data_IF_052079798846
#
_entry.id   IF_052079798846
#
_cell.length_a   1.000
_cell.length_b   1.000
_cell.length_c   1.000
_cell.angle_alpha   90.00
_cell.angle_beta   90.00
_cell.angle_gamma   90.00
#
_symmetry.space_group_name_H-M   'P 1'
#
loop_
_entity.id
_entity.type
_entity.pdbx_description
1 polymer ?
#
# COMPACT_ATOMS: atom_id res chain seq x y z
N UNK A 1 21.39 -26.35 -16.98
CA UNK A 1 21.44 -25.21 -15.78
C UNK A 1 21.61 -26.17 -14.37
N UNK A 2 22.38 -24.90 -13.25
CA UNK A 2 22.62 -25.56 -11.80
C UNK A 2 21.30 -24.99 -11.66
N UNK A 3 21.34 -26.41 -10.07
CA UNK A 3 20.09 -25.76 -9.08
C UNK A 3 19.80 -25.10 -8.43
N UNK A 4 21.16 -24.29 -7.86
CA UNK A 4 21.15 -22.64 -7.52
C UNK A 4 20.38 -21.74 -8.66
N UNK A 5 20.90 -21.92 -9.21
CA UNK A 5 20.11 -20.99 -10.46
C UNK A 5 18.54 -21.02 -10.71
N UNK A 6 17.99 -21.59 -10.62
CA UNK A 6 16.88 -22.46 -10.71
C UNK A 6 16.22 -22.06 -9.51
N UNK A 7 16.61 -22.37 -8.54
CA UNK A 7 16.34 -21.87 -7.05
C UNK A 7 16.37 -19.92 -7.16
N UNK A 8 17.13 -19.29 -7.51
CA UNK A 8 17.45 -17.78 -7.48
C UNK A 8 15.88 -17.80 -8.67
N UNK A 9 15.66 -18.01 -9.84
CA UNK A 9 14.43 -17.54 -10.35
C UNK A 9 12.91 -17.60 -9.53
N UNK A 10 13.51 -18.84 -9.38
CA UNK A 10 12.17 -19.48 -7.94
C UNK A 10 11.73 -18.31 -7.02
N UNK A 11 12.58 -17.86 -6.07
CA UNK A 11 13.08 -17.10 -5.29
C UNK A 11 12.34 -15.68 -5.53
N UNK A 12 13.16 -15.21 -6.91
CA UNK A 12 12.33 -14.01 -7.49
C UNK A 12 10.55 -14.02 -7.72
N UNK A 13 10.33 -14.82 -8.66
CA UNK A 13 8.74 -15.15 -9.09
C UNK A 13 8.10 -15.31 -7.46
N UNK A 14 8.46 -15.98 -6.53
CA UNK A 14 8.04 -16.19 -5.14
C UNK A 14 7.86 -15.04 -4.32
N UNK A 15 8.59 -13.95 -4.55
CA UNK A 15 8.65 -12.75 -3.96
C UNK A 15 7.61 -12.23 -4.97
N UNK A 16 7.49 -11.67 -6.25
CA UNK A 16 5.80 -11.34 -6.87
C UNK A 16 4.96 -11.71 -6.82
N UNK A 17 4.35 -13.33 -6.01
CA UNK A 17 2.98 -14.08 -6.09
C UNK A 17 2.67 -13.24 -4.77
N UNK A 18 4.13 -13.39 -3.59
CA UNK A 18 3.76 -12.66 -2.19
C UNK A 18 3.28 -11.23 -2.07
N UNK A 19 3.67 -10.44 -3.15
CA UNK A 19 2.96 -9.41 -3.56
C UNK A 19 1.63 -9.07 -3.91
N UNK A 20 1.03 -10.52 -4.50
CA UNK A 20 0.04 -10.28 -4.94
C UNK A 20 -0.01 -10.35 -6.35
N UNK A 21 1.13 -10.30 -7.25
CA UNK A 21 0.96 -10.04 -8.83
C UNK A 21 1.21 -11.67 -9.49
N UNK A 22 0.38 -11.49 -10.63
CA UNK A 22 1.14 -13.22 -10.91
C UNK A 22 2.46 -13.28 -11.58
N UNK A 23 2.57 -14.21 -11.37
CA UNK A 23 4.43 -14.40 -11.92
C UNK A 23 4.54 -15.88 -12.07
N UNK A 24 5.39 -16.30 -13.03
CA UNK A 24 5.69 -17.73 -13.77
C UNK A 24 6.99 -17.57 -13.80
N UNK A 25 8.19 -18.61 -14.04
CA UNK A 25 9.28 -18.72 -14.32
C UNK A 25 9.30 -19.68 -15.60
N UNK A 26 10.92 -19.44 -16.64
CA UNK A 26 10.86 -20.09 -17.84
C UNK A 26 9.89 -19.81 -18.88
N UNK A 27 9.28 -18.34 -18.92
CA UNK A 27 8.17 -18.05 -19.63
C UNK A 27 8.38 -18.06 -21.05
N UNK A 28 7.70 -18.72 -21.90
CA UNK A 28 8.17 -18.40 -23.66
C UNK A 28 6.54 -17.34 -23.69
N UNK A 29 7.34 -16.21 -24.21
CA UNK A 29 6.55 -15.36 -24.40
C UNK A 29 6.68 -14.63 -26.05
N UNK A 30 5.45 -14.40 -27.12
CA UNK A 30 5.28 -14.08 -28.26
C UNK A 30 5.65 -12.61 -28.40
N UNK A 31 6.60 -11.94 -28.60
CA UNK A 31 6.80 -10.53 -28.84
C UNK A 31 6.41 -10.27 -30.36
N UNK A 32 6.54 -9.13 -30.82
CA UNK A 32 6.00 -8.48 -32.26
C UNK A 32 6.53 -9.37 -33.52
N UNK A 33 8.28 -9.33 -32.99
CA UNK A 33 9.04 -10.14 -34.12
C UNK A 33 9.23 -11.49 -33.82
N UNK A 34 9.27 -12.01 -33.22
CA UNK A 34 9.42 -13.86 -32.46
C UNK A 34 9.50 -13.80 -30.98
N UNK A 35 9.15 -14.92 -30.73
CA UNK A 35 9.11 -15.64 -29.16
C UNK A 35 10.76 -15.29 -28.63
N UNK A 36 10.33 -15.17 -27.18
CA UNK A 36 11.57 -14.92 -26.11
C UNK A 36 11.10 -15.51 -24.99
N UNK A 37 12.57 -16.44 -24.62
CA UNK A 37 12.28 -16.97 -23.39
C UNK A 37 12.91 -16.05 -22.56
N UNK A 38 11.98 -15.86 -21.38
CA UNK A 38 12.10 -14.95 -20.15
C UNK A 38 12.07 -15.44 -18.71
N UNK A 39 13.31 -15.22 -17.72
CA UNK A 39 13.58 -16.33 -16.50
C UNK A 39 12.94 -16.14 -15.88
N UNK A 40 11.77 -14.80 -15.27
CA UNK A 40 10.54 -14.33 -14.87
C UNK A 40 9.55 -13.41 -15.35
N UNK A 41 8.73 -13.97 -15.61
CA UNK A 41 7.78 -13.26 -16.17
C UNK A 41 6.49 -12.20 -15.03
N UNK A 42 6.07 -10.76 -14.98
CA UNK A 42 5.20 -11.04 -13.85
C UNK A 42 4.59 -9.50 -14.50
N UNK A 43 3.10 -10.02 -13.87
CA UNK A 43 2.09 -9.28 -14.28
C UNK A 43 1.03 -8.88 -13.63
N UNK A 44 0.80 -7.67 -13.08
CA UNK A 44 -0.49 -6.87 -12.38
C UNK A 44 -1.13 -6.39 -13.35
N UNK A 45 -2.57 -5.78 -12.34
CA UNK A 45 -3.35 -4.73 -13.22
C UNK A 45 -2.95 -3.57 -12.34
N UNK A 46 -3.11 -2.41 -12.90
CA UNK A 46 -2.92 -1.39 -12.45
C UNK A 46 -4.15 -0.29 -12.81
N UNK A 47 -4.83 0.95 -12.56
CA UNK A 47 -6.46 1.40 -13.45
C UNK A 47 -6.88 0.62 -14.28
N UNK A 48 -6.85 -0.93 -14.18
CA UNK A 48 -7.71 -1.57 -15.35
C UNK A 48 -6.88 -2.01 -16.54
N UNK A 49 -5.32 -1.70 -16.20
CA UNK A 49 -4.61 -1.78 -17.49
C UNK A 49 -3.80 -3.14 -16.76
N UNK A 50 -3.50 -3.78 -17.56
CA UNK A 50 -2.35 -5.11 -17.31
C UNK A 50 -0.57 -4.41 -17.35
N UNK A 51 0.40 -3.92 -16.37
CA UNK A 51 1.59 -3.98 -16.33
C UNK A 51 2.05 -5.20 -16.43
N UNK A 52 3.40 -5.05 -17.60
CA UNK A 52 4.04 -6.43 -18.21
C UNK A 52 5.44 -6.30 -17.65
N UNK A 53 6.10 -7.08 -16.82
CA UNK A 53 7.65 -7.00 -15.95
C UNK A 53 8.26 -8.28 -16.56
N UNK A 54 9.35 -7.41 -17.02
CA UNK A 54 10.39 -9.16 -17.77
C UNK A 54 11.72 -8.72 -16.76
N UNK A 55 12.16 -10.00 -16.08
CA UNK A 55 13.13 -10.35 -15.23
C UNK A 55 13.85 -11.22 -15.81
N UNK A 56 14.86 -10.96 -16.27
CA UNK A 56 16.51 -11.73 -16.12
C UNK A 56 17.13 -11.89 -15.02
N UNK A 57 17.41 -13.38 -14.25
CA UNK A 57 17.77 -13.62 -13.33
C UNK A 57 19.62 -14.25 -13.43
N UNK A 58 20.42 -13.01 -13.02
CA UNK A 58 21.56 -13.56 -13.40
C UNK A 58 22.31 -13.68 -11.74
N UNK A 59 22.33 -15.27 -11.83
CA UNK A 59 23.36 -15.95 -10.92
C UNK A 59 24.75 -16.02 -11.26
N UNK A 60 25.11 -14.63 -11.33
CA UNK A 60 26.60 -15.18 -11.89
C UNK A 60 27.98 -14.40 -10.33
N UNK A 61 29.25 -15.18 -10.78
CA UNK A 61 29.79 -14.47 -9.98
C UNK A 61 30.58 -13.50 -10.32
N UNK A 62 30.11 -13.12 -11.62
CA UNK A 62 30.78 -11.75 -12.02
C UNK A 62 29.66 -10.59 -12.40
N UNK A 63 30.29 -9.64 -12.47
CA UNK A 63 29.14 -8.53 -12.79
C UNK A 63 28.46 -8.28 -13.94
N UNK A 64 27.44 -8.52 -14.63
CA UNK A 64 26.66 -8.07 -15.77
C UNK A 64 27.13 -7.28 -16.62
N UNK A 65 27.46 -7.22 -17.60
CA UNK A 65 28.08 -6.18 -18.54
C UNK A 65 26.71 -5.91 -19.94
N UNK A 66 27.13 -4.64 -20.04
CA UNK A 66 26.47 -3.71 -21.30
C UNK A 66 25.37 -4.69 -21.88
N UNK A 67 25.88 -5.64 -22.38
CA UNK A 67 25.37 -6.76 -23.79
C UNK A 67 24.13 -7.15 -22.96
N UNK A 68 23.72 -7.46 -21.81
CA UNK A 68 22.58 -7.92 -21.29
C UNK A 68 21.50 -7.12 -21.03
N UNK A 69 22.03 -5.78 -20.73
CA UNK A 69 21.05 -4.38 -20.75
C UNK A 69 20.37 -4.45 -21.84
N UNK A 70 20.90 -4.23 -22.95
CA UNK A 70 21.31 -3.72 -24.38
C UNK A 70 20.02 -5.32 -25.21
N UNK A 71 20.79 -6.24 -24.61
CA UNK A 71 19.48 -7.55 -25.21
C UNK A 71 18.37 -7.29 -24.58
N UNK A 72 18.00 -6.97 -23.38
CA UNK A 72 16.86 -7.15 -22.48
C UNK A 72 15.66 -6.11 -22.89
N UNK A 73 16.21 -4.77 -23.41
CA UNK A 73 15.65 -3.76 -23.64
C UNK A 73 15.08 -4.33 -25.34
N UNK A 74 15.67 -4.80 -25.99
CA UNK A 74 15.27 -5.44 -27.35
C UNK A 74 13.95 -5.94 -27.02
N UNK A 75 14.20 -6.86 -26.47
CA UNK A 75 12.80 -7.73 -25.73
C UNK A 75 11.69 -7.06 -25.33
N UNK A 76 11.80 -6.23 -24.23
CA UNK A 76 10.78 -5.67 -23.90
C UNK A 76 10.41 -4.66 -24.63
N UNK A 77 11.10 -4.06 -25.37
CA UNK A 77 10.36 -3.64 -26.96
C UNK A 77 9.94 -3.91 -27.95
N UNK A 78 10.12 -5.33 -27.93
CA UNK A 78 9.56 -6.20 -29.03
C UNK A 78 8.37 -7.58 -28.06
N UNK A 79 8.46 -7.36 -26.98
CA UNK A 79 7.12 -7.47 -26.30
C UNK A 79 6.06 -6.29 -25.96
N UNK A 80 6.51 -5.56 -25.72
CA UNK A 80 5.52 -3.88 -25.58
C UNK A 80 5.57 -4.04 -23.67
N UNK A 81 6.73 -4.61 -23.43
CA UNK A 81 6.55 -4.64 -21.98
C UNK A 81 6.71 -3.62 -21.01
N UNK A 82 5.94 -2.86 -19.58
CA UNK A 82 6.54 -2.11 -18.99
C UNK A 82 7.85 -1.48 -18.64
N UNK A 83 8.40 -2.70 -18.41
CA UNK A 83 9.36 -2.67 -17.39
C UNK A 83 10.79 -3.83 -17.73
N UNK A 84 11.56 -3.93 -17.89
CA UNK A 84 12.73 -4.73 -17.51
C UNK A 84 13.91 -5.24 -16.48
N UNK A 85 13.65 -5.97 -15.69
CA UNK A 85 14.83 -6.28 -14.63
C UNK A 85 16.01 -6.43 -15.09
N UNK A 86 16.80 -7.02 -14.91
CA UNK A 86 18.03 -7.93 -14.54
C UNK A 86 18.54 -7.77 -12.90
N UNK A 87 18.31 -8.77 -12.27
CA UNK A 87 18.42 -9.29 -10.87
C UNK A 87 19.84 -10.00 -10.78
N UNK A 88 20.80 -9.49 -10.68
CA UNK A 88 22.28 -9.82 -10.55
C UNK A 88 22.41 -10.14 -9.20
N UNK A 89 23.52 -11.38 -8.66
CA UNK A 89 23.88 -11.37 -7.31
C UNK A 89 25.65 -10.79 -7.09
N UNK A 90 26.48 -10.27 -7.70
CA UNK A 90 28.02 -10.09 -8.07
C UNK A 90 27.06 -8.48 -8.33
N UNK A 91 26.04 -7.65 -8.98
CA UNK A 91 25.95 -6.64 -9.13
C UNK A 91 26.30 -6.30 -10.75
N UNK A 92 26.61 -4.64 -11.13
CA UNK A 92 26.71 -4.42 -12.46
C UNK A 92 27.94 -3.96 -13.10
N UNK A 93 28.63 -3.92 -13.79
CA UNK A 93 29.40 -3.72 -14.54
C UNK A 93 29.28 -1.73 -14.89
N UNK A 94 30.12 -0.73 -15.12
CA UNK A 94 29.79 0.52 -15.34
C UNK A 94 28.88 0.82 -16.47
N UNK A 95 29.52 0.13 -17.49
CA UNK A 95 28.69 0.28 -18.95
C UNK A 95 27.45 -0.45 -18.65
N UNK A 96 26.87 -1.59 -17.94
CA UNK A 96 25.70 -1.96 -17.85
C UNK A 96 24.72 -1.09 -17.18
N UNK A 97 25.39 0.13 -16.36
CA UNK A 97 24.48 1.11 -15.43
C UNK A 97 24.56 2.13 -16.08
N UNK A 98 25.51 2.77 -16.69
CA UNK A 98 25.40 3.44 -17.98
C UNK A 98 24.19 3.16 -19.75
N UNK A 99 24.06 2.23 -19.66
CA UNK A 99 23.59 1.53 -20.72
C UNK A 99 22.24 1.77 -19.96
N UNK A 100 21.69 0.88 -19.22
CA UNK A 100 20.36 1.11 -18.43
C UNK A 100 19.32 2.68 -17.98
N UNK A 101 20.74 3.37 -17.88
CA UNK A 101 20.13 5.03 -16.88
C UNK A 101 19.08 5.80 -18.01
N UNK A 102 18.29 5.75 -17.66
CA UNK A 102 16.91 6.61 -18.27
C UNK A 102 15.97 6.04 -19.56
N UNK A 103 16.70 4.79 -19.40
CA UNK A 103 15.47 3.36 -20.04
C UNK A 103 14.58 3.02 -18.78
N UNK A 104 13.36 1.72 -19.44
CA UNK A 104 12.42 1.25 -18.61
C UNK A 104 13.27 -0.41 -18.05
N UNK A 105 14.73 -0.33 -18.16
CA UNK A 105 15.73 -1.73 -18.01
C UNK A 105 16.11 -0.87 -16.42
N UNK A 106 15.62 -1.74 -15.14
CA UNK A 106 16.30 -1.41 -14.24
C UNK A 106 17.41 -2.40 -13.89
N UNK A 107 18.56 -2.46 -12.48
CA UNK A 107 19.23 -3.12 -12.78
C UNK A 107 19.36 -2.86 -11.13
N UNK A 108 19.05 -4.28 -10.81
CA UNK A 108 18.92 -4.41 -8.87
C UNK A 108 20.23 -5.99 -8.66
N UNK A 109 19.94 -5.75 -7.42
CA UNK A 109 20.54 -7.29 -6.48
C UNK A 109 18.99 -7.31 -6.38
N UNK A 110 18.93 -8.93 -5.86
CA UNK A 110 17.29 -9.59 -5.30
C UNK A 110 17.23 -8.32 -3.91
N UNK A 111 17.67 -8.08 -2.81
CA UNK A 111 17.66 -7.44 -1.79
C UNK A 111 16.87 -6.15 -2.14
N UNK A 112 17.53 -5.44 -3.24
CA UNK A 112 17.10 -3.95 -3.56
C UNK A 112 15.66 -4.04 -4.14
N UNK A 113 15.48 -5.49 -5.34
CA UNK A 113 13.88 -5.49 -5.76
C UNK A 113 13.03 -5.64 -4.90
N UNK A 114 13.56 -6.84 -3.91
CA UNK A 114 12.74 -6.80 -2.66
C UNK A 114 12.10 -5.34 -2.19
N UNK A 115 13.40 -4.90 -1.59
CA UNK A 115 13.00 -3.87 -1.19
C UNK A 115 12.09 -2.94 -2.02
N UNK A 116 12.37 -2.65 -2.97
CA UNK A 116 11.30 -1.26 -3.77
C UNK A 116 10.63 -1.92 -3.98
N UNK A 117 9.99 -2.90 -3.94
CA UNK A 117 8.54 -3.55 -5.02
C UNK A 117 7.68 -3.74 -3.50
N UNK A 118 8.00 -4.17 -2.48
CA UNK A 118 7.61 -4.33 -0.77
C UNK A 118 7.35 -2.65 -0.29
N UNK A 119 7.96 -1.63 -0.56
CA UNK A 119 7.49 -0.36 -0.31
C UNK A 119 6.75 0.11 -1.17
N UNK A 120 6.82 -0.27 -2.19
CA UNK A 120 5.65 0.48 -3.22
C UNK A 120 4.63 -0.18 -3.18
N UNK A 121 4.51 -1.28 -2.84
CA UNK A 121 3.27 -2.32 -2.59
C UNK A 121 2.80 -1.31 -1.47
N UNK A 122 3.24 -1.36 -0.05
CA UNK A 122 2.81 -0.97 0.99
C UNK A 122 2.09 -0.04 1.13
N UNK A 123 3.52 1.76 0.49
CA UNK A 123 2.42 2.86 0.08
C UNK A 123 1.25 2.67 -0.90
N UNK A 124 1.02 1.97 -1.47
CA UNK A 124 -0.23 1.83 -2.65
C UNK A 124 -1.12 1.13 -1.28
N UNK A 125 -0.77 0.57 -0.69
CA UNK A 125 -2.12 -0.06 0.09
C UNK A 125 -2.44 1.28 1.15
N UNK A 126 -1.42 1.65 2.07
CA UNK A 126 -1.30 2.89 2.83
C UNK A 126 -2.54 3.86 2.12
N UNK A 127 -2.39 4.21 1.22
CA UNK A 127 -2.86 5.57 -0.02
C UNK A 127 -4.57 5.03 0.26
N UNK A 128 -4.93 3.70 -0.64
CA UNK A 128 -6.30 3.06 -0.19
C UNK A 128 -6.90 3.27 1.11
N UNK A 129 -5.89 2.90 2.28
CA UNK A 129 -6.91 2.95 3.82
C UNK A 129 -6.96 4.63 3.95
N UNK A 130 -5.82 5.13 3.60
CA UNK A 130 -6.39 7.16 3.66
C UNK A 130 -7.58 7.46 2.75
N UNK A 131 -7.71 7.04 1.48
CA UNK A 131 -8.72 7.49 0.88
C UNK A 131 -10.39 6.85 1.88
N UNK A 132 -10.06 5.96 2.39
CA UNK A 132 -11.63 5.09 2.56
C UNK A 132 -11.60 6.32 3.84
N UNK A 133 -10.00 6.29 5.15
CA UNK A 133 -10.78 7.25 6.19
C UNK A 133 -11.36 8.47 5.69
N UNK A 134 -10.78 9.13 4.90
CA UNK A 134 -11.26 10.43 4.14
C UNK A 134 -12.97 10.65 3.75
N UNK A 135 -13.33 9.42 3.53
CA UNK A 135 -14.54 8.41 2.91
C UNK A 135 -16.18 8.86 4.25
N UNK A 136 -14.88 8.07 5.05
CA UNK A 136 -15.56 8.02 6.52
C UNK A 136 -15.82 8.75 7.62
N UNK A 137 -14.46 9.84 7.60
CA UNK A 137 -14.18 10.81 7.95
C UNK A 137 -15.86 12.31 7.53
N UNK A 138 -15.78 12.14 6.63
CA UNK A 138 -16.73 13.21 5.13
C UNK A 138 -18.24 12.70 6.10
N UNK A 139 -18.49 11.25 5.93
CA UNK A 139 -19.85 10.70 5.99
C UNK A 139 -20.00 10.86 8.11
N UNK A 140 -18.86 10.95 8.79
CA UNK A 140 -19.21 10.83 9.96
C UNK A 140 -19.57 12.51 10.50
N UNK A 141 -18.86 13.57 9.95
CA UNK A 141 -18.79 14.77 9.96
C UNK A 141 -20.51 15.30 9.39
N UNK A 142 -20.34 14.45 8.58
CA UNK A 142 -22.14 14.85 8.01
C UNK A 142 -23.29 15.43 8.37
N UNK A 143 -22.95 14.31 10.43
CA UNK A 143 -24.36 14.53 11.05
C UNK A 143 -23.23 15.79 11.95
N UNK A 144 -24.35 16.54 12.85
CA UNK A 144 -24.81 17.38 13.90
C UNK A 144 -23.62 16.47 14.62
N UNK A 145 -22.97 17.13 15.90
CA UNK A 145 -22.81 16.65 16.91
C UNK A 145 -23.15 16.45 17.85
N UNK A 146 -24.79 16.78 18.20
CA UNK A 146 -25.74 16.47 19.23
C UNK A 146 -26.36 14.80 18.14
N UNK A 147 -26.28 15.25 16.77
CA UNK A 147 -26.98 13.49 16.19
C UNK A 147 -25.64 12.35 16.49
N UNK A 148 -24.76 12.93 16.19
CA UNK A 148 -23.74 11.99 16.90
C UNK A 148 -23.66 11.15 18.04
N UNK A 149 -23.98 12.36 19.00
CA UNK A 149 -24.22 11.93 20.42
C UNK A 149 -25.25 10.82 20.37
N UNK A 150 -26.31 11.53 20.31
CA UNK A 150 -27.76 10.74 20.46
C UNK A 150 -27.39 9.27 19.83
N UNK A 151 -26.53 9.07 18.66
CA UNK A 151 -27.16 7.89 18.16
C UNK A 151 -25.34 7.01 18.36
N UNK A 152 -24.97 7.28 19.08
CA UNK A 152 -23.87 6.42 20.00
C UNK A 152 -22.39 6.56 18.79
N UNK A 153 -22.17 7.45 18.01
CA UNK A 153 -20.70 7.63 17.20
C UNK A 153 -19.75 8.24 17.53
N UNK A 154 -20.34 9.44 19.29
CA UNK A 154 -19.75 10.04 20.03
C UNK A 154 -19.98 10.22 20.96
N UNK A 155 -19.39 9.69 22.25
CA UNK A 155 -19.30 9.68 23.74
C UNK A 155 -19.92 11.02 24.21
N UNK A 156 -20.66 11.71 24.99
CA UNK A 156 -20.74 12.54 25.64
C UNK A 156 -20.05 12.95 27.00
N UNK A 157 -19.84 14.37 27.19
CA UNK A 157 -18.28 14.50 28.24
C UNK A 157 -18.80 14.35 29.54
N UNK A 158 -20.07 13.93 29.87
CA UNK A 158 -20.69 13.70 31.11
C UNK A 158 -20.60 12.10 31.21
N UNK A 159 -20.66 11.66 30.18
CA UNK A 159 -20.26 9.91 30.16
C UNK A 159 -19.32 9.49 30.92
N UNK A 160 -19.30 8.88 31.60
CA UNK A 160 -17.86 8.41 32.86
C UNK A 160 -17.41 7.30 31.83
N UNK A 161 -18.15 7.42 30.96
CA UNK A 161 -17.67 5.65 30.04
C UNK A 161 -17.70 6.06 28.58
N UNK A 162 -15.83 6.01 28.30
CA UNK A 162 -15.25 6.12 27.19
C UNK A 162 -16.18 5.13 25.87
N UNK A 163 -17.28 5.10 25.70
CA UNK A 163 -17.54 3.41 25.01
C UNK A 163 -16.85 3.94 23.48
N UNK A 164 -17.23 4.48 22.92
CA UNK A 164 -16.64 4.60 21.53
C UNK A 164 -16.61 6.35 20.75
N UNK A 165 -15.74 6.33 20.10
CA UNK A 165 -15.70 8.12 18.87
C UNK A 165 -15.06 7.46 17.48
N UNK A 166 -15.82 8.17 16.87
CA UNK A 166 -15.07 8.07 15.68
C UNK A 166 -14.05 8.61 15.26
N UNK A 167 -14.20 10.02 15.90
CA UNK A 167 -13.06 10.78 15.82
C UNK A 167 -11.59 10.07 16.16
N UNK A 168 -11.69 9.35 17.03
CA UNK A 168 -10.20 9.03 17.67
C UNK A 168 -9.92 8.07 17.08
N UNK A 169 -11.03 6.81 16.53
CA UNK A 169 -10.53 6.08 15.86
C UNK A 169 -10.05 6.18 14.44
N UNK A 170 -10.72 7.77 13.48
CA UNK A 170 -9.72 7.40 12.33
C UNK A 170 -8.85 8.68 12.93
N UNK A 171 -8.64 9.24 13.47
CA UNK A 171 -7.28 9.85 14.33
C UNK A 171 -5.90 9.30 14.40
N UNK A 172 -6.82 7.87 15.37
CA UNK A 172 -5.31 6.77 15.51
C UNK A 172 -5.24 6.12 14.30
N UNK A 173 -6.04 5.86 13.13
CA UNK A 173 -5.79 5.34 12.12
C UNK A 173 -4.83 5.90 11.26
N UNK A 174 -5.18 7.59 11.00
CA UNK A 174 -4.68 8.17 10.32
C UNK A 174 -3.12 8.41 10.69
N UNK A 175 -2.66 8.72 12.64
CA UNK A 175 -1.51 8.79 13.00
C UNK A 175 -0.72 7.29 12.44
N UNK A 176 -1.07 6.20 12.79
CA UNK A 176 -0.71 4.79 12.26
C UNK A 176 -0.26 4.79 10.81
N UNK A 177 -0.87 5.15 10.19
CA UNK A 177 -0.68 5.64 8.23
C UNK A 177 0.72 5.99 8.21
N UNK A 178 0.50 7.27 8.96
CA UNK A 178 2.26 8.40 8.81
C UNK A 178 3.28 7.65 9.88
N UNK A 179 3.11 7.10 10.54
CA UNK A 179 4.07 6.10 11.59
C UNK A 179 4.29 5.46 10.46
N UNK A 180 3.13 4.60 9.77
CA UNK A 180 3.91 3.25 8.85
C UNK A 180 4.99 3.75 7.93
N UNK A 181 4.58 5.01 6.65
CA UNK A 181 5.03 5.61 5.52
C UNK A 181 6.33 5.87 5.89
N UNK A 182 6.73 6.45 7.16
CA UNK A 182 7.37 6.74 7.65
C UNK A 182 9.00 5.56 8.60
N UNK A 183 8.03 3.89 8.45
CA UNK A 183 8.66 2.98 8.83
C UNK A 183 8.58 2.99 10.46
N UNK A 184 8.13 3.58 11.18
CA UNK A 184 8.24 3.74 12.70
C UNK A 184 7.28 2.54 13.13
N UNK A 185 8.25 1.24 13.26
CA UNK A 185 7.49 0.02 13.72
C UNK A 185 8.14 -0.06 15.61
N UNK A 186 7.63 -0.61 16.53
CA UNK A 186 5.78 -1.06 16.59
C UNK A 186 5.10 0.24 16.35
N UNK A 187 3.84 0.51 15.96
CA UNK A 187 3.32 1.53 16.38
C UNK A 187 2.02 1.30 17.22
N UNK A 188 1.97 2.35 18.15
CA UNK A 188 1.15 2.22 19.33
C UNK A 188 -0.07 2.62 18.60
N UNK A 189 -1.23 1.90 19.02
CA UNK A 189 -2.46 1.99 18.51
C UNK A 189 -3.89 1.68 20.02
N UNK A 190 -2.67 1.86 20.77
CA UNK A 190 -3.85 1.80 22.06
C UNK A 190 -5.01 3.68 21.96
N UNK A 191 -6.18 2.66 22.09
CA UNK A 191 -7.28 4.15 22.51
C UNK A 191 -7.52 4.04 23.73
N UNK A 192 -8.05 5.26 24.21
CA UNK A 192 -8.90 4.85 25.65
C UNK A 192 -10.34 4.54 25.68
N UNK A 193 -10.79 3.80 24.37
CA UNK A 193 -12.20 3.56 24.13
C UNK A 193 -11.95 2.20 24.95
N UNK A 194 -13.14 1.98 25.41
CA UNK A 194 -13.78 0.63 25.92
C UNK A 194 -14.01 -0.22 24.85
N UNK A 195 -14.68 0.04 23.55
CA UNK A 195 -15.03 -0.83 22.58
C UNK A 195 -14.17 -0.33 21.68
N UNK A 196 -13.14 -1.15 21.48
CA UNK A 196 -12.50 -1.45 20.46
C UNK A 196 -11.72 -2.57 19.69
N UNK A 197 -11.66 -2.55 18.27
CA UNK A 197 -11.21 -4.17 17.83
C UNK A 197 -9.40 -4.22 17.35
N UNK A 198 -9.04 -5.55 17.63
CA UNK A 198 -7.43 -5.56 17.12
C UNK A 198 -6.99 -5.21 18.17
N UNK A 199 -5.25 -5.58 18.12
CA UNK A 199 -4.21 -5.63 19.34
C UNK A 199 -3.74 -3.92 19.23
N UNK A 200 -3.31 -3.79 20.74
CA UNK A 200 -2.99 -2.03 21.21
C UNK A 200 -1.86 -1.55 20.38
N UNK A 201 -0.93 -2.74 19.17
CA UNK A 201 0.24 -2.16 19.04
C UNK A 201 0.33 -3.40 17.62
N UNK A 202 0.57 -2.32 16.62
CA UNK A 202 1.34 -3.27 15.56
C UNK A 202 2.88 -2.83 14.96
N UNK A 203 3.61 -4.15 15.34
CA UNK A 203 4.61 -4.97 15.09
C UNK A 203 5.44 -4.91 13.79
N UNK A 204 3.93 -4.85 13.15
CA UNK A 204 4.73 -5.29 11.32
C UNK A 204 2.97 -3.91 10.68
N UNK A 205 3.58 -4.16 8.87
CA UNK A 205 3.10 -3.66 8.51
C UNK A 205 1.32 -4.48 7.99
N UNK A 206 1.70 -6.16 8.16
CA UNK A 206 0.38 -6.92 8.27
C UNK A 206 -0.51 -6.37 9.30
N UNK A 207 -0.09 -6.74 10.76
CA UNK A 207 -0.96 -6.45 12.06
C UNK A 207 -1.32 -4.98 11.69
N UNK A 208 -0.99 -3.80 11.31
CA UNK A 208 -1.19 -2.90 10.81
C UNK A 208 -2.91 -2.86 9.64
N UNK A 209 -2.20 -3.58 8.69
CA UNK A 209 -3.32 -3.93 7.89
C UNK A 209 -4.60 -4.48 8.62
N UNK A 210 -4.35 -5.44 9.73
CA UNK A 210 -5.30 -6.48 10.08
C UNK A 210 -6.26 -5.64 11.24
N UNK A 211 -5.72 -4.26 11.66
CA UNK A 211 -6.10 -3.32 12.73
C UNK A 211 -6.76 -2.42 11.69
N UNK A 212 -6.52 -1.67 10.64
CA UNK A 212 -7.12 -0.82 10.03
C UNK A 212 -8.54 -1.11 9.42
N UNK A 213 -8.06 -2.52 8.80
CA UNK A 213 -9.74 -3.30 8.77
C UNK A 213 -10.58 -3.57 9.51
N UNK A 214 -10.50 -3.98 10.59
CA UNK A 214 -11.02 -4.74 11.63
C UNK A 214 -11.49 -3.27 12.46
N UNK A 215 -11.12 -2.17 12.28
CA UNK A 215 -11.69 -0.77 13.31
C UNK A 215 -12.44 -0.01 12.20
N UNK A 216 -11.92 0.34 10.80
CA UNK A 216 -12.48 1.23 9.62
C UNK A 216 -13.96 -0.06 9.51
N UNK A 217 -13.81 -1.25 9.48
CA UNK A 217 -15.38 -2.01 8.95
C UNK A 217 -16.18 -1.69 10.62
N UNK A 218 -15.66 -1.80 11.96
CA UNK A 218 -16.61 -1.20 12.87
C UNK A 218 -17.12 -0.02 12.64
N UNK A 219 -16.48 0.87 12.34
CA UNK A 219 -16.83 2.41 11.90
C UNK A 219 -18.18 2.59 11.19
N UNK A 220 -17.75 1.77 9.97
CA UNK A 220 -18.52 1.56 9.50
C UNK A 220 -20.26 0.72 9.19
N UNK A 221 -19.95 -0.12 9.98
CA UNK A 221 -21.31 -0.81 10.56
C UNK A 221 -21.95 -0.15 11.62
N UNK A 222 -21.27 0.75 12.46
CA UNK A 222 -22.23 1.93 13.50
C UNK A 222 -22.36 2.89 12.56
N UNK A 223 -21.80 3.58 11.68
CA UNK A 223 -22.05 4.41 10.53
C UNK A 223 -23.29 4.14 10.18
N UNK A 224 -23.60 3.18 9.77
CA UNK A 224 -24.82 2.41 9.27
C UNK A 224 -25.83 2.13 9.85
N UNK A 225 -25.79 1.71 11.38
CA UNK A 225 -26.39 1.23 12.58
C UNK A 225 -26.98 2.58 13.03
N UNK A 226 -26.20 3.56 13.11
CA UNK A 226 -26.56 5.17 13.63
C UNK A 226 -27.33 5.45 12.36
N UNK A 227 -27.31 5.66 11.44
CA UNK A 227 -27.54 6.25 9.83
C UNK A 227 -28.93 5.43 9.40
N UNK A 228 -29.51 4.48 10.01
CA UNK A 228 -30.93 3.35 9.69
C UNK A 228 -32.03 3.95 10.57
N UNK A 229 -31.06 4.08 12.31
CA UNK A 229 -31.67 4.59 13.13
C UNK A 229 -32.01 5.90 13.19
N UNK A 230 -31.79 6.98 12.58
CA UNK A 230 -31.60 8.33 12.42
C UNK A 230 -32.95 8.21 11.10
N UNK A 231 -32.90 7.29 10.36
CA UNK A 231 -34.13 7.30 9.05
C UNK A 231 -35.08 7.04 9.73
N UNK A 232 -35.36 5.79 10.55
CA UNK A 232 -36.56 5.36 11.06
C UNK A 232 -37.15 6.57 12.02
N UNK A 233 -36.31 7.59 12.73
CA UNK A 233 -36.66 8.40 13.55
C UNK A 233 -37.00 9.68 12.79
N UNK A 234 -36.88 9.58 11.51
CA UNK A 234 -36.84 10.68 11.07
C UNK A 234 -35.97 12.28 10.98
N UNK A 235 -34.76 12.02 11.51
CA UNK A 235 -33.64 12.87 11.94
C UNK A 235 -32.37 12.25 11.27
N UNK A 236 -32.30 11.47 9.78
CA UNK A 236 -31.10 11.61 9.20
C UNK A 236 -31.47 12.55 8.07
N UNK A 237 -30.44 13.83 8.27
CA UNK A 237 -30.14 15.08 7.45
C UNK A 237 -28.63 15.22 7.57
N UNK A 238 -28.17 14.23 6.76
CA UNK A 238 -26.62 14.66 6.18
C UNK A 238 -26.51 15.83 5.43
N UNK A 239 -25.12 16.16 5.96
CA UNK A 239 -24.67 17.68 5.07
C UNK A 239 -23.93 17.00 4.09
N UNK A 240 -24.50 17.43 2.70
CA UNK A 240 -23.80 17.24 1.49
C UNK A 240 -22.04 17.67 1.11
N UNK A 241 -21.71 18.19 1.79
CA UNK A 241 -20.39 18.98 1.93
C UNK A 241 -19.31 17.96 1.97
N UNK A 242 -17.96 17.72 0.88
CA UNK A 242 -17.03 16.73 1.11
C UNK A 242 -15.83 18.12 1.72
N UNK A 243 -15.31 17.39 2.32
CA UNK A 243 -13.68 18.07 2.79
C UNK A 243 -12.87 18.38 0.91
N UNK A 244 -12.28 19.11 0.64
CA UNK A 244 -11.61 19.64 -0.84
C UNK A 244 -10.85 19.11 -0.60
N UNK A 245 -10.18 18.51 -1.95
CA UNK A 245 -8.71 17.83 -1.49
C UNK A 245 -7.81 18.71 -1.61
N UNK A 246 -7.77 19.99 -1.28
CA UNK A 246 -6.53 20.87 -0.61
C UNK A 246 -6.86 21.58 0.79
N UNK A 247 -7.78 21.02 1.24
CA UNK A 247 -8.22 21.44 2.73
C UNK A 247 -7.62 19.88 3.36
N UNK A 248 -7.21 20.12 4.40
CA UNK A 248 -6.88 19.22 5.85
C UNK A 248 -8.20 19.33 6.52
N UNK A 249 -8.20 17.27 6.57
CA UNK A 249 -9.14 16.74 7.21
C UNK A 249 -9.03 17.14 9.30
N UNK A 250 -9.58 17.00 10.01
CA UNK A 250 -9.88 17.12 11.06
C UNK A 250 -8.77 16.27 11.57
N UNK A 251 -9.37 14.95 11.36
CA UNK A 251 -8.41 13.86 11.88
C UNK A 251 -6.85 14.07 11.48
N UNK A 252 -6.76 14.50 10.31
CA UNK A 252 -5.52 14.65 9.97
C UNK A 252 -4.15 15.60 10.55
N UNK A 253 -5.03 16.45 11.25
CA UNK A 253 -4.47 18.07 12.34
C UNK A 253 -4.03 17.54 13.52
N UNK A 254 -5.00 16.67 13.81
CA UNK A 254 -4.78 15.50 15.49
C UNK A 254 -3.74 14.66 14.43
N UNK A 255 -3.89 13.61 14.09
CA UNK A 255 -2.66 12.79 14.03
C UNK A 255 -1.28 13.06 13.29
N UNK A 256 -1.40 14.66 12.76
CA UNK A 256 0.17 15.30 12.62
C UNK A 256 0.10 15.85 14.11
N UNK A 257 -0.41 15.89 15.07
CA UNK A 257 -0.33 17.17 16.32
C UNK A 257 0.06 15.85 17.49
N UNK A 258 -0.42 14.22 17.52
CA UNK A 258 0.12 13.05 17.77
C UNK A 258 1.30 12.52 17.49
N UNK A 259 1.56 12.90 16.33
CA UNK A 259 3.10 12.09 15.65
C UNK A 259 4.19 13.23 15.60
N UNK A 260 3.90 14.71 16.65
CA UNK A 260 4.85 15.98 16.58
C UNK A 260 4.96 16.36 15.10
N UNK A 261 4.45 16.40 14.28
CA UNK A 261 4.67 16.70 12.86
C UNK A 261 3.75 18.03 12.48
N UNK A 262 3.68 18.93 13.22
CA UNK A 262 3.28 20.02 13.03
C UNK A 262 4.05 20.86 11.94
N UNK A 263 3.57 21.51 10.84
CA UNK A 263 4.09 22.07 9.43
C UNK A 263 4.19 23.42 10.60
N UNK A 264 5.97 23.43 9.80
CA UNK A 264 6.59 24.85 10.19
C UNK A 264 6.55 25.58 9.02
N UNK A 265 5.60 26.70 9.29
CA UNK A 265 4.86 27.87 8.87
C UNK A 265 5.73 28.38 7.74
#
# INVERSE_FOLDING_TARGET
>A
MSEEWFQFQERIKDHFVSLGAEARTNARIQGVRTCHDIDVYVQTRYLGEDLVWLIEAKFWKEKVKKNQVLALRAIVDDIGADRGFIVSMAGFQKGAIEAADKTNIKLKTFDELASDTREFAESEILRTYRERINLLEDRYWSHSKRTRIEYGLRHDVIDNVFTFTGQELLATARSAIMAAEDRNYPIDLQMVLTERKGEATADSFQQLCNWLNLNLNHLDERLLNAEWRMYENGDYRPSTGRTRARDSYITELIAKAMTGKLEEK
#
